data_IF_161942190475
#
_entry.id   IF_161942190475
#
_cell.length_a   1.000
_cell.length_b   1.000
_cell.length_c   1.000
_cell.angle_alpha   90.00
_cell.angle_beta   90.00
_cell.angle_gamma   90.00
#
_symmetry.space_group_name_H-M   'P 1'
#
loop_
_entity.id
_entity.type
_entity.pdbx_description
1 polymer ?
#
# COMPACT_ATOMS: atom_id res chain seq x y z
N UNK A 1 -4.38 9.65 -17.72
CA UNK A 1 -4.27 8.59 -16.99
C UNK A 1 -3.77 9.35 -15.54
N UNK A 2 -4.09 8.47 -14.19
CA UNK A 2 -3.07 8.70 -13.06
C UNK A 2 -2.78 7.46 -12.49
N UNK A 3 -1.37 7.58 -12.01
CA UNK A 3 -1.04 6.84 -11.37
C UNK A 3 -0.82 7.06 -9.56
N UNK A 4 -0.84 5.67 -8.65
CA UNK A 4 -1.45 6.01 -7.15
C UNK A 4 -0.37 4.85 -6.49
N UNK A 5 0.48 5.93 -5.88
CA UNK A 5 1.23 4.95 -4.75
C UNK A 5 0.42 4.48 -3.70
N UNK A 6 0.46 4.04 -3.07
CA UNK A 6 -0.24 2.85 -1.91
C UNK A 6 0.08 2.54 -0.61
N UNK A 7 -0.78 2.15 0.12
CA UNK A 7 -0.14 1.37 1.49
C UNK A 7 -1.20 0.75 1.71
N UNK A 8 -0.78 -0.47 2.21
CA UNK A 8 -1.66 -1.69 2.42
C UNK A 8 -1.47 -2.28 3.91
N UNK A 9 -2.49 -2.09 4.56
CA UNK A 9 -2.24 -3.29 5.98
C UNK A 9 -2.77 -4.45 5.94
N UNK A 10 -1.80 -5.20 6.77
CA UNK A 10 -2.44 -6.46 7.07
C UNK A 10 -2.52 -7.09 8.09
N UNK A 11 -3.18 -7.59 9.22
CA UNK A 11 -2.89 -7.96 10.31
C UNK A 11 -2.89 -10.00 10.30
N UNK A 12 -1.80 -9.74 10.89
CA UNK A 12 -1.23 -11.34 10.68
C UNK A 12 -0.94 -11.87 12.14
N UNK A 13 -1.89 -12.94 12.78
CA UNK A 13 -1.99 -12.86 14.38
C UNK A 13 -2.01 -11.87 14.83
N UNK A 14 -1.15 -11.53 15.86
CA UNK A 14 -1.53 -9.95 16.81
C UNK A 14 -0.36 -8.79 16.21
N UNK A 15 -0.47 -8.84 14.94
CA UNK A 15 1.15 -8.04 14.07
C UNK A 15 0.49 -7.35 13.20
N UNK A 16 0.60 -6.08 12.85
CA UNK A 16 0.19 -5.72 11.79
C UNK A 16 1.25 -5.80 10.85
N UNK A 17 1.34 -5.56 9.71
CA UNK A 17 2.63 -5.38 8.30
C UNK A 17 1.70 -4.56 7.17
N UNK A 18 2.74 -4.43 6.49
CA UNK A 18 2.42 -3.02 5.60
C UNK A 18 3.12 -3.53 4.53
N UNK A 19 2.41 -3.32 3.03
CA UNK A 19 3.11 -3.12 1.82
C UNK A 19 3.06 -2.00 0.97
N UNK A 20 3.90 -1.52 0.39
CA UNK A 20 3.87 -0.02 -0.37
C UNK A 20 4.13 -0.46 -1.77
N UNK A 21 3.06 -0.43 -3.11
CA UNK A 21 3.22 -0.31 -4.21
C UNK A 21 2.59 0.79 -4.95
N UNK A 22 3.14 0.88 -6.55
CA UNK A 22 2.13 2.20 -7.38
C UNK A 22 1.18 1.24 -8.27
N UNK A 23 0.46 1.89 -8.71
CA UNK A 23 -0.55 1.08 -10.01
C UNK A 23 -1.25 2.66 -10.34
N UNK A 24 -1.81 2.36 -11.95
CA UNK A 24 -3.05 3.02 -12.36
C UNK A 24 -4.22 2.35 -12.35
N UNK A 25 -4.28 1.60 -11.53
CA UNK A 25 -5.93 1.24 -11.31
C UNK A 25 -5.78 0.26 -9.91
N UNK A 26 -6.13 1.31 -8.54
CA UNK A 26 -6.18 1.01 -7.63
C UNK A 26 -7.06 -0.70 -6.79
N UNK A 27 -8.03 -0.44 -7.49
CA UNK A 27 -9.35 -1.67 -7.52
C UNK A 27 -8.39 -2.87 -7.93
N UNK A 28 -8.17 -2.91 -9.22
CA UNK A 28 -7.84 -4.04 -9.50
C UNK A 28 -6.65 -4.30 -9.10
N UNK A 29 -5.31 -3.56 -9.06
CA UNK A 29 -4.16 -4.17 -8.15
C UNK A 29 -4.24 -4.98 -6.74
N UNK A 30 -5.05 -3.81 -5.77
CA UNK A 30 -5.73 -4.25 -4.00
C UNK A 30 -6.39 -5.97 -4.67
N UNK A 31 -7.25 -5.93 -5.65
CA UNK A 31 -8.02 -7.36 -5.87
C UNK A 31 -6.94 -8.45 -6.06
N UNK A 32 -5.98 -7.83 -6.63
CA UNK A 32 -4.83 -8.95 -6.89
C UNK A 32 -4.05 -9.48 -5.98
N UNK A 33 -3.76 -8.74 -4.91
CA UNK A 33 -3.26 -8.74 -3.67
C UNK A 33 -3.49 -9.58 -2.68
N UNK A 34 -5.00 -9.54 -2.37
CA UNK A 34 -6.46 -9.74 -1.69
C UNK A 34 -6.67 -11.68 -2.68
N UNK A 35 -6.14 -11.54 -3.73
CA UNK A 35 -6.31 -13.49 -4.35
C UNK A 35 -4.91 -13.51 -4.29
N UNK A 36 -4.19 -13.29 -3.97
CA UNK A 36 -3.15 -14.10 -4.07
C UNK A 36 -2.01 -13.65 -5.01
N UNK A 37 -2.47 -13.10 -5.59
CA UNK A 37 -1.86 -13.16 -6.92
C UNK A 37 -1.15 -11.38 -7.57
N UNK A 38 -0.93 -10.74 -6.92
CA UNK A 38 0.14 -9.66 -6.85
C UNK A 38 1.22 -9.94 -5.85
N UNK A 39 2.02 -9.11 -5.54
CA UNK A 39 3.40 -9.40 -5.18
C UNK A 39 3.51 -10.55 -4.30
N UNK A 40 4.49 -11.53 -4.55
CA UNK A 40 4.97 -12.56 -3.44
C UNK A 40 5.07 -12.45 -2.14
N UNK A 41 5.17 -10.73 -2.06
CA UNK A 41 4.78 -10.86 -0.65
C UNK A 41 3.73 -10.73 0.16
N UNK A 42 2.47 -10.56 -0.72
CA UNK A 42 0.82 -10.07 -0.50
C UNK A 42 0.46 -11.62 -0.60
N UNK A 43 1.03 -12.18 -0.99
CA UNK A 43 -0.02 -14.04 -1.10
C UNK A 43 -0.54 -14.14 0.03
N UNK A 44 -1.45 -14.29 0.31
CA UNK A 44 -1.81 -15.73 1.69
C UNK A 44 -2.48 -14.45 3.13
N UNK A 45 -2.76 -13.45 2.28
CA UNK A 45 -2.91 -12.32 3.20
C UNK A 45 -3.98 -11.58 2.59
N UNK A 46 -4.96 -11.02 3.75
CA UNK A 46 -5.77 -10.00 3.69
C UNK A 46 -5.40 -8.86 3.75
N UNK A 47 -5.63 -7.99 2.53
CA UNK A 47 -4.78 -6.65 2.54
C UNK A 47 -6.31 -5.17 2.46
N UNK A 48 -5.99 -4.28 3.53
CA UNK A 48 -6.96 -3.18 3.40
C UNK A 48 -5.98 -1.61 3.16
N UNK A 49 -6.45 -0.87 1.89
CA UNK A 49 -5.47 0.12 1.60
C UNK A 49 -5.88 1.31 2.86
N UNK A 50 -4.79 1.66 3.40
CA UNK A 50 -4.95 3.01 4.23
C UNK A 50 -4.40 4.21 3.72
N UNK A 51 -3.61 3.89 2.74
CA UNK A 51 -2.87 5.67 2.15
C UNK A 51 -3.25 4.97 0.81
N UNK A 52 -3.32 6.23 -0.21
CA UNK A 52 -3.31 6.51 -1.74
C UNK A 52 -3.04 7.81 -1.90
N UNK A 53 -2.02 8.26 -2.86
CA UNK A 53 -1.78 9.24 -3.36
C UNK A 53 -1.78 8.98 -4.63
N UNK A 54 -2.28 10.10 -5.55
CA UNK A 54 -2.57 10.06 -7.26
C UNK A 54 -1.23 11.31 -7.50
N UNK A 55 -0.78 10.60 -8.53
CA UNK A 55 0.49 11.50 -9.52
C UNK A 55 -0.04 11.10 -10.74
N UNK A 56 0.82 12.24 -11.99
CA UNK A 56 0.45 12.64 -13.19
C UNK A 56 1.34 11.38 -13.68
N UNK A 57 2.29 10.87 -13.31
CA UNK A 57 3.29 10.00 -14.03
C UNK A 57 3.64 9.25 -13.51
N UNK A 58 3.89 8.13 -14.30
CA UNK A 58 4.52 6.75 -13.66
C UNK A 58 5.57 7.13 -12.92
N UNK A 59 6.55 7.83 -13.73
CA UNK A 59 8.22 8.25 -13.31
C UNK A 59 7.55 9.11 -11.47
N UNK A 60 6.72 10.08 -11.90
CA UNK A 60 6.88 10.84 -9.94
C UNK A 60 6.30 9.47 -9.24
N UNK A 61 5.09 8.66 -9.92
CA UNK A 61 4.95 7.61 -8.95
C UNK A 61 5.66 6.63 -8.08
N UNK A 62 6.81 6.27 -9.21
CA UNK A 62 7.87 5.03 -8.97
C UNK A 62 9.06 5.72 -7.78
N UNK A 63 9.28 7.30 -8.19
CA UNK A 63 10.26 7.99 -7.66
C UNK A 63 9.38 7.98 -6.00
N UNK A 64 8.08 8.27 -6.12
CA UNK A 64 7.50 9.02 -4.36
C UNK A 64 7.02 7.36 -3.51
N UNK A 65 6.50 6.06 -4.42
CA UNK A 65 6.61 4.67 -4.03
C UNK A 65 8.14 4.99 -3.11
N UNK A 66 9.02 4.39 -3.87
CA UNK A 66 10.11 4.42 -3.40
C UNK A 66 10.71 5.29 -1.84
N UNK A 67 10.25 6.39 -1.97
CA UNK A 67 10.41 7.09 -0.95
C UNK A 67 9.50 7.02 0.44
N UNK A 68 8.45 6.70 -0.04
CA UNK A 68 7.39 6.01 0.89
C UNK A 68 7.81 4.35 1.58
N UNK A 69 8.81 3.60 0.81
CA UNK A 69 8.97 2.69 0.84
C UNK A 69 10.14 2.30 1.87
N UNK A 70 11.11 3.49 1.86
CA UNK A 70 12.40 4.10 2.72
C UNK A 70 11.75 5.08 3.61
N UNK A 71 10.32 5.20 3.80
CA UNK A 71 10.17 6.18 5.34
C UNK A 71 9.32 5.31 6.21
N UNK A 72 10.47 4.20 7.06
CA UNK A 72 9.86 3.78 8.18
C UNK A 72 8.94 4.99 8.93
N UNK A 73 9.58 6.07 9.40
CA UNK A 73 8.39 6.92 10.14
C UNK A 73 7.22 7.50 9.87
N UNK A 74 7.09 7.54 8.33
CA UNK A 74 6.23 8.01 7.79
C UNK A 74 4.95 6.93 7.73
N UNK A 75 5.65 5.50 7.32
CA UNK A 75 4.29 4.53 7.18
C UNK A 75 3.95 4.13 8.22
N UNK A 76 4.58 4.53 9.73
CA UNK A 76 4.33 4.09 11.20
C UNK A 76 3.33 5.17 11.71
N UNK A 77 3.67 6.63 11.22
CA UNK A 77 2.67 7.47 11.17
C UNK A 77 1.00 7.35 10.55
N UNK A 78 1.18 7.10 9.13
CA UNK A 78 -0.18 6.37 8.48
C UNK A 78 -0.81 5.05 9.34
N UNK A 79 -0.06 4.25 9.73
CA UNK A 79 -0.79 3.24 10.16
C UNK A 79 -1.55 3.64 11.62
N UNK A 80 -0.54 4.33 12.41
CA UNK A 80 -1.02 4.58 13.79
C UNK A 80 -2.35 6.04 13.76
N UNK A 81 -2.85 6.72 12.81
CA UNK A 81 -3.60 7.23 12.45
C UNK A 81 -4.66 6.66 11.74
N UNK A 82 -4.62 5.13 11.09
CA UNK A 82 -5.40 4.72 10.47
C UNK A 82 -6.34 3.85 11.86
N UNK A 83 -5.26 3.00 12.86
CA UNK A 83 -5.99 2.46 13.72
C UNK A 83 -6.72 3.09 14.89
N UNK A 84 -6.25 4.22 14.86
CA UNK A 84 -7.23 5.14 15.67
C UNK A 84 -8.30 5.47 15.23
N UNK A 85 -8.84 5.22 13.85
CA UNK A 85 -9.75 5.79 13.83
C UNK A 85 -11.01 4.23 13.34
N UNK A 86 -10.19 3.24 13.84
CA UNK A 86 -11.61 1.98 13.85
C UNK A 86 -12.48 1.97 14.65
#
# INVERSE_FOLDING_TARGET
MYFFVYLLLSKVKDRYISYVGYTNNIENRINLHNSSKGAKFTKGKKWVPIYQKRYKTKSEAMREEFKLKNDRKKRTLIKLKYLKHL
#
